data_IF_776742483500
#
_entry.id   IF_776742483500
#
_cell.length_a   1.000
_cell.length_b   1.000
_cell.length_c   1.000
_cell.angle_alpha   90.00
_cell.angle_beta   90.00
_cell.angle_gamma   90.00
#
_symmetry.space_group_name_H-M   'P 1'
#
loop_
_entity.id
_entity.type
_entity.pdbx_description
1 polymer ?
#
# COMPACT_ATOMS: atom_id res chain seq x y z
N UNK A 1 20.41 -8.76 -23.38
CA UNK A 1 19.51 -7.07 -23.42
C UNK A 1 20.11 -6.23 -22.21
N UNK A 2 20.37 -4.95 -22.35
CA UNK A 2 20.55 -4.36 -20.84
C UNK A 2 19.05 -3.74 -21.42
N UNK A 3 18.61 -3.64 -19.75
CA UNK A 3 16.92 -2.65 -19.79
C UNK A 3 17.73 -1.65 -19.53
N UNK A 4 16.91 -0.52 -20.51
CA UNK A 4 17.74 0.95 -20.03
C UNK A 4 16.40 1.75 -19.15
N UNK A 5 16.71 1.94 -18.43
CA UNK A 5 15.89 2.91 -17.47
C UNK A 5 15.25 4.27 -18.75
N UNK A 6 14.27 4.97 -18.86
CA UNK A 6 13.62 5.90 -19.04
C UNK A 6 12.60 6.63 -19.21
N UNK A 7 12.64 7.78 -19.65
CA UNK A 7 11.39 8.82 -18.77
C UNK A 7 10.19 8.12 -18.65
N UNK A 8 9.36 6.93 -19.54
CA UNK A 8 8.43 6.45 -19.35
C UNK A 8 8.38 5.56 -18.46
N UNK A 9 9.38 5.02 -17.70
CA UNK A 9 9.52 4.31 -16.25
C UNK A 9 9.94 5.01 -15.06
N UNK A 10 10.26 5.96 -15.77
CA UNK A 10 10.10 7.55 -14.16
C UNK A 10 8.93 7.85 -13.88
N UNK A 11 8.29 7.97 -15.09
CA UNK A 11 6.56 8.70 -15.16
C UNK A 11 5.87 7.33 -14.11
N UNK A 12 6.07 6.28 -14.79
CA UNK A 12 5.27 5.02 -14.12
C UNK A 12 5.69 4.37 -12.87
N UNK A 13 6.87 4.86 -12.63
CA UNK A 13 7.82 4.92 -10.94
C UNK A 13 7.02 5.83 -10.26
N UNK A 14 7.10 7.12 -10.55
CA UNK A 14 6.38 8.12 -10.17
C UNK A 14 4.45 8.53 -9.93
N UNK A 15 3.98 7.42 -10.50
CA UNK A 15 2.66 7.25 -10.93
C UNK A 15 2.22 6.14 -9.89
N UNK A 16 3.06 4.97 -9.42
CA UNK A 16 3.08 4.34 -8.62
C UNK A 16 3.19 4.61 -6.73
N UNK A 17 4.24 5.49 -7.28
CA UNK A 17 4.21 5.85 -5.83
C UNK A 17 3.26 6.90 -5.26
N UNK A 18 2.28 7.82 -6.32
CA UNK A 18 1.26 8.57 -5.87
C UNK A 18 0.44 7.60 -5.44
N UNK A 19 -0.10 6.43 -6.10
CA UNK A 19 -1.14 5.74 -6.35
C UNK A 19 -0.89 5.31 -4.64
N UNK A 20 0.50 4.27 -4.10
CA UNK A 20 0.61 4.28 -2.75
C UNK A 20 0.53 4.74 -1.61
N UNK A 21 0.07 6.19 -2.07
CA UNK A 21 0.43 7.60 -0.82
C UNK A 21 -1.11 7.77 -1.05
N UNK A 22 -2.25 7.89 -2.02
CA UNK A 22 -3.46 8.12 -2.24
C UNK A 22 -4.48 7.01 -1.78
N UNK A 23 -5.74 7.38 -1.45
CA UNK A 23 -6.75 6.26 -1.32
C UNK A 23 -7.43 6.32 -2.88
N UNK A 24 -7.36 4.65 -2.78
CA UNK A 24 -7.88 3.51 -1.52
C UNK A 24 -6.48 3.02 -1.19
N UNK A 25 -5.26 3.00 -1.19
CA UNK A 25 -4.57 2.54 -0.45
C UNK A 25 -4.21 3.03 0.40
N UNK A 26 -3.88 4.57 0.97
CA UNK A 26 -3.48 4.69 1.65
C UNK A 26 -5.04 5.45 2.82
N UNK A 27 -5.49 4.34 3.83
CA UNK A 27 -6.20 5.39 4.65
C UNK A 27 -6.21 5.69 5.82
N UNK A 28 -7.23 6.50 6.53
CA UNK A 28 -7.25 7.05 7.70
C UNK A 28 -7.20 5.51 8.71
N UNK A 29 -6.48 5.68 10.19
CA UNK A 29 -6.88 4.77 10.79
C UNK A 29 -8.06 4.77 11.58
N UNK A 30 -8.79 3.39 12.39
CA UNK A 30 -9.95 2.96 12.63
C UNK A 30 -9.56 2.72 14.23
N UNK A 31 -10.51 4.01 14.81
CA UNK A 31 -10.12 3.77 16.38
C UNK A 31 -11.22 3.14 17.02
N UNK A 32 -11.58 1.82 16.32
CA UNK A 32 -12.84 1.34 16.68
C UNK A 32 -12.64 -0.03 17.64
N UNK A 33 -11.36 -0.31 17.83
CA UNK A 33 -10.83 -1.43 18.66
C UNK A 33 -10.13 -2.59 17.28
N UNK A 34 -10.56 -2.32 15.98
CA UNK A 34 -9.59 -2.98 15.16
C UNK A 34 -8.44 -3.01 14.82
N UNK A 35 -7.62 -4.47 14.88
CA UNK A 35 -6.20 -4.49 15.39
C UNK A 35 -5.62 -4.00 14.54
N UNK A 36 -3.95 -3.03 14.57
CA UNK A 36 -2.91 -2.79 14.00
C UNK A 36 -2.59 -3.79 13.18
N UNK A 37 -1.91 -4.27 12.41
CA UNK A 37 -1.11 -5.46 11.92
C UNK A 37 0.40 -4.30 11.33
N UNK A 38 1.40 -5.00 11.78
CA UNK A 38 2.71 -4.82 11.57
C UNK A 38 3.17 -5.93 10.76
N UNK A 39 3.97 -5.63 9.49
CA UNK A 39 4.41 -6.17 9.10
C UNK A 39 5.78 -5.83 8.56
N UNK A 40 6.78 -6.44 9.07
CA UNK A 40 8.49 -5.95 9.69
C UNK A 40 9.34 -7.02 8.87
N UNK A 41 10.28 -6.57 7.58
CA UNK A 41 11.57 -7.14 7.11
C UNK A 41 13.34 -6.43 8.03
N UNK A 42 14.21 -7.21 8.00
CA UNK A 42 15.30 -7.00 8.39
C UNK A 42 16.34 -6.99 7.62
N UNK A 43 17.22 -6.84 7.24
CA UNK A 43 18.37 -7.08 6.99
C UNK A 43 19.65 -6.97 7.49
N UNK A 44 20.94 -7.07 7.22
CA UNK A 44 21.92 -6.49 7.87
C UNK A 44 22.52 -5.10 7.94
N UNK A 45 21.89 -4.27 6.78
CA UNK A 45 21.94 -3.39 7.07
C UNK A 45 20.91 -1.99 7.36
N UNK A 46 19.52 -2.73 7.39
CA UNK A 46 18.44 -1.50 7.60
C UNK A 46 17.22 -2.78 7.87
N UNK A 47 16.19 -2.12 8.61
CA UNK A 47 14.95 -2.51 9.57
C UNK A 47 13.80 -1.54 8.83
N UNK A 48 12.74 -2.50 8.22
CA UNK A 48 11.88 -1.93 7.55
C UNK A 48 10.20 -2.65 8.25
N UNK A 49 9.18 -1.16 7.98
CA UNK A 49 8.08 -2.21 8.17
C UNK A 49 6.94 -1.31 7.78
N UNK A 50 5.76 -1.88 7.93
CA UNK A 50 4.67 -1.56 7.37
C UNK A 50 3.44 -1.39 8.01
N UNK A 51 2.94 -0.48 8.49
CA UNK A 51 1.14 -0.93 9.69
C UNK A 51 0.23 0.07 8.79
N UNK A 52 -0.63 -1.30 9.30
CA UNK A 52 -1.45 -1.25 8.57
C UNK A 52 -2.75 -2.08 9.47
N UNK A 53 -4.37 -2.09 8.72
CA UNK A 53 -5.30 -2.15 9.21
C UNK A 53 -6.34 -3.14 8.09
N UNK A 54 -7.24 -4.04 9.06
CA UNK A 54 -8.38 -4.25 8.08
C UNK A 54 -9.39 -3.57 7.70
N UNK A 55 -9.78 -3.07 6.84
CA UNK A 55 -11.02 -2.59 6.05
C UNK A 55 -11.99 -3.39 5.35
N UNK A 56 -12.87 -2.98 5.69
CA UNK A 56 -14.03 -3.75 4.66
C UNK A 56 -15.06 -2.63 3.91
N UNK A 57 -14.13 -2.58 2.41
CA UNK A 57 -14.74 -1.85 1.49
C UNK A 57 -16.06 -2.38 0.56
N UNK A 58 -16.98 -1.44 0.36
CA UNK A 58 -18.11 -2.05 -0.91
C UNK A 58 -17.49 -1.78 -2.21
N UNK A 59 -17.63 -2.47 -3.04
CA UNK A 59 -17.06 -2.01 -4.70
C UNK A 59 -18.35 -1.43 -4.96
N UNK A 60 -17.89 -0.71 -6.10
CA UNK A 60 -19.32 -0.17 -6.66
C UNK A 60 -20.19 -1.51 -7.26
N UNK A 61 -19.79 -2.80 -7.76
CA UNK A 61 -20.46 -3.83 -8.09
C UNK A 61 -21.63 -4.11 -6.91
N UNK A 62 -21.23 -3.47 -5.79
CA UNK A 62 -22.32 -4.03 -4.45
C UNK A 62 -21.27 -5.34 -3.73
N UNK A 63 -20.53 -5.57 -4.37
CA UNK A 63 -19.48 -6.73 -3.52
C UNK A 63 -18.64 -5.85 -2.37
N UNK A 64 -18.67 -6.55 -1.26
CA UNK A 64 -18.10 -6.64 0.29
C UNK A 64 -16.40 -7.00 -0.21
N UNK A 65 -15.67 -6.91 0.13
CA UNK A 65 -13.94 -6.75 0.67
C UNK A 65 -13.81 -6.38 1.63
N UNK A 66 -12.83 -7.84 2.33
CA UNK A 66 -11.80 -7.00 3.38
C UNK A 66 -10.18 -7.04 2.68
N UNK A 67 -9.47 -5.64 2.67
CA UNK A 67 -8.46 -5.34 2.55
C UNK A 67 -7.70 -5.15 3.65
N UNK A 68 -6.30 -5.04 3.41
CA UNK A 68 -5.41 -4.64 4.42
C UNK A 68 -4.50 -3.06 3.88
N UNK A 69 -4.79 -1.97 4.65
CA UNK A 69 -4.13 -0.69 4.31
C UNK A 69 -3.76 -0.31 4.79
#
# INVERSE_FOLDING_TARGET
LAMHWGNEHTQSFLALKTALLSEPVLKSPKFDGTPFIITSDGSKDRFRAVLMQRVTTTLPSGKTVVCSH
#
